data_IF_808545410730
#
_entry.id   IF_808545410730
#
_cell.length_a   1.000
_cell.length_b   1.000
_cell.length_c   1.000
_cell.angle_alpha   90.00
_cell.angle_beta   90.00
_cell.angle_gamma   90.00
#
_symmetry.space_group_name_H-M   'P 1'
#
loop_
_entity.id
_entity.type
_entity.pdbx_description
1 polymer ?
#
# COMPACT_ATOMS: atom_id res chain seq x y z
N UNK A 1 -6.69 -10.33 16.90
CA UNK A 1 -6.86 -10.92 15.53
C UNK A 1 -7.58 -10.63 14.76
N UNK A 2 -7.88 -10.23 13.46
CA UNK A 2 -9.09 -9.75 12.92
C UNK A 2 -9.19 -10.80 11.99
N UNK A 3 -9.70 -11.70 11.27
CA UNK A 3 -9.71 -12.75 10.43
C UNK A 3 -10.72 -12.11 9.54
N UNK A 4 -10.72 -12.10 8.14
CA UNK A 4 -11.20 -11.67 6.82
C UNK A 4 -11.12 -13.18 6.09
N UNK A 5 -12.15 -12.84 5.46
CA UNK A 5 -12.67 -14.47 4.66
C UNK A 5 -13.03 -13.42 2.95
N UNK A 6 -12.24 -14.64 2.23
CA UNK A 6 -12.77 -14.53 1.24
C UNK A 6 -13.60 -15.83 0.37
N UNK A 7 -14.84 -15.82 -0.18
CA UNK A 7 -15.25 -16.82 -0.12
C UNK A 7 -15.03 -17.48 -1.59
N UNK A 8 -15.05 -19.09 -1.56
CA UNK A 8 -14.51 -19.77 -3.02
C UNK A 8 -15.35 -20.51 -3.10
N UNK A 9 -16.22 -20.83 -3.80
CA UNK A 9 -16.73 -22.18 -4.64
C UNK A 9 -16.32 -23.15 -4.26
N UNK A 10 -15.73 -24.36 -3.89
CA UNK A 10 -15.15 -25.25 -3.62
C UNK A 10 -15.59 -26.58 -2.13
N UNK A 11 -14.87 -27.77 -2.36
CA UNK A 11 -15.38 -28.89 -1.65
C UNK A 11 -14.29 -28.92 -0.69
N UNK A 12 -13.23 -28.20 -0.72
CA UNK A 12 -12.00 -28.51 0.56
C UNK A 12 -12.51 -27.84 1.89
N UNK A 13 -12.19 -28.48 2.80
CA UNK A 13 -12.66 -28.68 4.08
C UNK A 13 -11.70 -27.45 4.69
N UNK A 14 -12.05 -26.35 5.83
CA UNK A 14 -11.53 -25.49 6.29
C UNK A 14 -12.06 -25.68 7.86
N UNK A 15 -10.84 -25.83 8.63
CA UNK A 15 -10.65 -25.73 10.03
C UNK A 15 -9.79 -24.87 10.73
N UNK A 16 -10.07 -23.83 11.55
CA UNK A 16 -9.28 -22.54 11.84
C UNK A 16 -9.22 -22.60 13.56
N UNK A 17 -8.20 -23.03 14.23
CA UNK A 17 -8.26 -22.63 15.81
C UNK A 17 -7.15 -21.02 16.17
N UNK A 18 -7.21 -20.26 16.95
CA UNK A 18 -6.54 -19.33 17.33
C UNK A 18 -6.18 -19.38 18.68
N UNK A 19 -4.83 -19.12 18.54
CA UNK A 19 -4.21 -19.19 20.56
C UNK A 19 -3.22 -18.08 20.04
N UNK A 20 -3.76 -16.66 20.84
CA UNK A 20 -3.14 -15.52 20.95
C UNK A 20 -2.78 -14.91 19.26
N UNK A 21 -1.34 -15.14 19.07
CA UNK A 21 -0.82 -14.67 17.74
C UNK A 21 -1.11 -15.91 16.57
N UNK A 22 -1.19 -17.08 17.75
CA UNK A 22 -0.92 -18.57 16.33
C UNK A 22 -2.27 -19.16 15.76
N UNK A 23 -2.17 -18.92 14.40
CA UNK A 23 -3.44 -19.64 13.44
C UNK A 23 -3.16 -20.86 13.20
N UNK A 24 -3.72 -21.62 13.46
CA UNK A 24 -3.90 -23.12 13.14
C UNK A 24 -4.73 -23.63 11.97
N UNK A 25 -4.56 -23.22 10.66
CA UNK A 25 -5.07 -24.06 9.67
C UNK A 25 -5.17 -25.23 9.05
N UNK A 26 -6.28 -26.31 9.17
CA UNK A 26 -6.29 -27.82 8.61
C UNK A 26 -4.99 -28.33 9.20
N UNK A 27 -4.73 -28.08 10.31
CA UNK A 27 -3.55 -29.01 11.40
C UNK A 27 -2.44 -28.37 10.93
N UNK A 28 -2.03 -27.01 10.42
CA UNK A 28 -0.87 -26.08 10.22
C UNK A 28 -1.13 -25.21 11.21
N UNK A 29 -0.26 -25.30 12.32
CA UNK A 29 0.03 -24.12 13.08
C UNK A 29 1.18 -22.79 12.93
N UNK A 30 0.56 -21.90 12.20
CA UNK A 30 1.26 -20.57 11.51
C UNK A 30 1.64 -19.63 12.85
N UNK A 31 2.89 -19.32 13.23
CA UNK A 31 3.18 -18.40 14.65
C UNK A 31 3.07 -17.25 14.08
N UNK A 32 2.74 -16.22 14.47
CA UNK A 32 2.85 -14.73 14.21
C UNK A 32 3.36 -13.87 14.96
N UNK A 33 3.65 -14.67 16.13
CA UNK A 33 4.61 -13.67 17.00
C UNK A 33 5.65 -12.92 16.89
N UNK A 34 6.29 -12.88 15.59
CA UNK A 34 7.23 -12.20 15.20
C UNK A 34 7.22 -10.94 14.04
N UNK A 35 6.03 -10.68 13.81
CA UNK A 35 5.45 -9.91 13.09
C UNK A 35 5.36 -8.38 13.64
N UNK A 36 6.16 -7.69 13.86
CA UNK A 36 6.27 -6.20 14.50
C UNK A 36 4.73 -5.39 13.73
N UNK A 37 4.13 -4.74 14.64
CA UNK A 37 3.67 -3.47 14.75
C UNK A 37 3.67 -2.50 13.08
N UNK A 38 2.90 -2.61 12.71
CA UNK A 38 3.31 -1.60 11.43
C UNK A 38 4.09 -2.76 10.36
N UNK A 39 4.21 -4.10 10.48
CA UNK A 39 5.02 -4.94 9.61
C UNK A 39 4.13 -5.54 8.56
N UNK A 40 4.59 -5.81 7.12
CA UNK A 40 3.80 -6.43 6.41
C UNK A 40 4.20 -7.89 6.10
N UNK A 41 4.09 -9.12 6.54
CA UNK A 41 4.03 -10.40 5.86
C UNK A 41 3.66 -11.01 4.87
N UNK A 42 4.35 -11.45 3.43
CA UNK A 42 3.02 -10.95 2.15
C UNK A 42 3.08 -12.74 1.72
N UNK A 43 1.95 -13.27 1.55
CA UNK A 43 0.78 -14.01 1.57
C UNK A 43 1.27 -15.60 1.32
N UNK A 44 2.42 -15.53 0.00
CA UNK A 44 3.41 -16.45 -0.28
C UNK A 44 4.61 -16.97 1.04
N UNK A 45 5.00 -15.86 1.95
CA UNK A 45 6.23 -16.48 2.48
C UNK A 45 5.65 -16.82 3.99
N UNK A 46 4.20 -16.80 4.22
CA UNK A 46 3.13 -17.52 5.35
C UNK A 46 3.12 -19.02 4.98
N UNK A 47 3.79 -19.71 3.69
CA UNK A 47 3.56 -20.92 3.61
C UNK A 47 1.87 -21.70 4.02
N UNK A 48 1.02 -20.97 3.48
CA UNK A 48 -0.21 -21.96 3.65
C UNK A 48 -1.05 -21.28 2.29
N UNK A 49 -1.52 -21.94 2.11
CA UNK A 49 -2.16 -21.70 0.76
C UNK A 49 -3.93 -21.28 0.98
N UNK A 50 -4.09 -21.40 2.10
CA UNK A 50 -5.68 -20.72 2.57
C UNK A 50 -5.46 -19.01 3.32
N UNK A 51 -4.52 -18.33 3.66
CA UNK A 51 -3.69 -17.36 4.01
C UNK A 51 -3.90 -16.76 2.25
N UNK A 52 -4.49 -15.76 1.98
CA UNK A 52 -4.49 -15.34 0.04
C UNK A 52 -3.96 -14.19 0.36
N UNK A 53 -3.72 -13.49 1.66
CA UNK A 53 -3.54 -11.73 0.98
C UNK A 53 -2.55 -11.51 2.16
N UNK A 54 -1.59 -10.54 1.82
CA UNK A 54 -0.32 -10.48 2.85
C UNK A 54 -1.06 -10.15 4.95
N UNK A 55 -0.44 -10.83 5.31
CA UNK A 55 -0.79 -11.02 6.84
C UNK A 55 -0.14 -9.28 7.32
N UNK A 56 -1.03 -8.13 8.10
CA UNK A 56 -0.16 -6.92 8.70
C UNK A 56 -0.56 -7.52 10.18
N UNK A 57 0.42 -6.62 10.46
CA UNK A 57 0.11 -5.85 12.49
C UNK A 57 -0.40 -4.61 12.05
N UNK A 58 -1.38 -4.30 12.58
CA UNK A 58 -1.95 -2.67 12.53
C UNK A 58 -2.24 -2.39 13.96
N UNK A 59 -1.61 -1.31 14.91
CA UNK A 59 -2.32 -1.37 16.04
C UNK A 59 -2.38 -2.32 16.80
N UNK A 60 -1.48 -3.13 16.78
CA UNK A 60 -0.71 -4.43 17.57
C UNK A 60 -1.71 -5.39 17.54
N UNK A 61 -2.69 -5.53 16.56
CA UNK A 61 -3.70 -6.32 15.78
C UNK A 61 -3.37 -7.01 14.72
N UNK A 62 -2.98 -8.17 14.78
CA UNK A 62 -2.98 -9.19 13.75
C UNK A 62 -4.22 -8.98 12.76
N UNK A 63 -4.03 -8.56 11.28
CA UNK A 63 -5.30 -8.55 10.15
C UNK A 63 -5.00 -9.59 9.01
N UNK A 64 -5.55 -10.96 9.00
CA UNK A 64 -5.23 -11.81 7.39
C UNK A 64 -6.86 -12.04 7.25
N UNK A 65 -6.26 -12.57 6.04
CA UNK A 65 -7.69 -12.85 4.76
C UNK A 65 -7.10 -14.36 4.40
N UNK A 66 -8.49 -15.30 5.17
CA UNK A 66 -8.12 -16.52 5.00
C UNK A 66 -9.30 -16.64 3.12
N UNK A 67 -8.99 -17.84 2.75
CA UNK A 67 -9.93 -18.09 1.39
C UNK A 67 -11.52 -19.22 2.45
N UNK A 68 -12.38 -18.68 2.56
CA UNK A 68 -13.29 -19.30 2.79
C UNK A 68 -14.01 -20.51 1.94
N UNK A 69 -13.77 -21.58 1.97
CA UNK A 69 -14.81 -22.68 0.64
C UNK A 69 -15.81 -22.51 1.21
N UNK A 70 -17.02 -23.12 0.19
CA UNK A 70 -18.34 -23.21 0.41
C UNK A 70 -19.09 -23.75 -1.04
N UNK A 71 -19.97 -24.57 -0.24
CA UNK A 71 -20.72 -24.96 -1.51
C UNK A 71 -21.29 -24.45 -2.03
N UNK A 72 -22.40 -25.09 -3.40
CA UNK A 72 -23.79 -24.49 -4.18
C UNK A 72 -24.49 -23.79 -3.30
N UNK A 73 -24.82 -24.36 -2.46
CA UNK A 73 -26.03 -24.01 -1.65
C UNK A 73 -25.64 -23.60 -0.06
N UNK A 74 -24.73 -22.29 -0.28
CA UNK A 74 -23.96 -22.25 1.04
C UNK A 74 -24.99 -21.04 1.44
N UNK A 75 -25.22 -20.86 2.60
CA UNK A 75 -26.00 -19.58 3.27
C UNK A 75 -25.62 -18.15 2.96
N UNK A 76 -26.22 -17.02 2.76
CA UNK A 76 -25.60 -15.75 3.10
C UNK A 76 -24.20 -15.46 3.21
N UNK A 77 -24.02 -15.57 4.69
CA UNK A 77 -23.08 -14.83 5.47
C UNK A 77 -21.99 -16.16 5.15
N UNK A 78 -21.69 -17.11 4.60
CA UNK A 78 -20.54 -17.77 3.66
C UNK A 78 -20.24 -17.24 2.72
N UNK A 79 -20.93 -16.18 1.35
CA UNK A 79 -20.95 -16.27 0.11
C UNK A 79 -20.45 -14.33 0.45
N UNK A 80 -21.26 -13.80 1.56
CA UNK A 80 -20.78 -12.55 2.09
C UNK A 80 -20.12 -12.29 3.23
N UNK A 81 -19.49 -12.84 3.75
CA UNK A 81 -18.66 -13.29 5.06
C UNK A 81 -18.49 -11.77 5.56
N UNK A 82 -18.61 -11.44 6.74
CA UNK A 82 -17.80 -10.35 7.29
C UNK A 82 -16.74 -10.72 8.23
N UNK A 83 -15.80 -9.39 8.30
CA UNK A 83 -14.87 -9.64 9.35
C UNK A 83 -15.22 -10.30 10.89
N UNK A 84 -13.89 -11.13 11.03
CA UNK A 84 -14.11 -12.22 12.19
C UNK A 84 -13.56 -12.00 13.21
N UNK A 85 -13.80 -11.75 14.82
CA UNK A 85 -13.21 -11.31 15.85
C UNK A 85 -12.84 -12.21 16.89
N UNK A 86 -12.28 -13.88 16.35
CA UNK A 86 -12.26 -14.69 17.47
C UNK A 86 -11.51 -14.96 18.91
N UNK A 87 -12.47 -15.18 19.96
CA UNK A 87 -11.70 -15.44 21.02
C UNK A 87 -10.67 -16.80 20.62
N UNK A 88 -9.95 -16.98 21.78
CA UNK A 88 -9.12 -17.94 21.69
C UNK A 88 -10.15 -19.83 21.76
N UNK A 89 -9.44 -20.52 20.56
CA UNK A 89 -10.15 -21.73 20.67
C UNK A 89 -10.60 -22.12 19.30
N UNK A 90 -11.39 -22.86 18.72
CA UNK A 90 -11.79 -23.31 17.45
C UNK A 90 -12.76 -22.07 16.91
N UNK A 91 -12.23 -21.40 16.01
CA UNK A 91 -13.14 -20.22 15.22
C UNK A 91 -14.19 -20.64 14.50
N UNK A 92 -15.47 -20.08 14.56
CA UNK A 92 -16.53 -20.71 14.28
C UNK A 92 -16.84 -19.86 12.95
N UNK A 93 -16.78 -20.84 11.72
CA UNK A 93 -16.72 -20.01 10.02
C UNK A 93 -17.76 -20.22 9.46
N UNK A 94 -18.45 -18.87 8.92
CA UNK A 94 -19.89 -19.00 8.15
C UNK A 94 -20.22 -20.05 7.44
N UNK A 95 -21.47 -21.02 7.90
CA UNK A 95 -21.54 -22.22 6.73
C UNK A 95 -20.70 -23.00 6.59
N UNK A 96 -19.80 -23.43 7.50
CA UNK A 96 -18.98 -24.71 8.21
C UNK A 96 -19.22 -25.17 9.60
N UNK A 97 -19.37 -26.07 9.37
CA UNK A 97 -19.77 -26.83 10.67
C UNK A 97 -18.11 -26.68 11.33
N UNK A 98 -17.68 -26.80 12.74
CA UNK A 98 -16.69 -27.09 12.94
C UNK A 98 -16.11 -28.24 13.27
N UNK A 99 -15.23 -28.45 12.03
CA UNK A 99 -14.33 -29.67 11.86
C UNK A 99 -13.73 -30.14 12.77
N UNK A 100 -13.01 -31.53 12.78
CA UNK A 100 -12.00 -31.93 13.74
C UNK A 100 -11.09 -31.37 13.54
N UNK A 101 -10.50 -31.08 15.40
CA UNK A 101 -8.96 -30.57 15.07
C UNK A 101 -8.12 -31.67 14.81
N UNK A 102 -7.33 -31.62 13.94
CA UNK A 102 -6.00 -32.46 13.81
C UNK A 102 -5.31 -32.12 14.28
N UNK A 103 -4.37 -33.07 14.64
CA UNK A 103 -2.92 -32.72 15.42
C UNK A 103 -1.83 -32.06 14.53
N UNK A 104 -1.65 -30.91 15.00
CA UNK A 104 -0.94 -29.36 14.64
C UNK A 104 0.26 -30.32 14.39
N UNK A 105 1.00 -29.74 13.17
CA UNK A 105 2.01 -29.53 12.87
C UNK A 105 2.46 -28.16 12.65
N UNK A 106 4.01 -28.14 13.05
CA UNK A 106 4.45 -26.47 12.83
C UNK A 106 4.90 -25.94 11.15
N UNK A 107 3.99 -25.10 11.14
CA UNK A 107 4.25 -24.39 9.69
C UNK A 107 5.48 -23.29 9.70
N UNK A 108 6.37 -23.28 8.89
CA UNK A 108 6.98 -22.54 8.29
C UNK A 108 6.82 -21.30 7.42
N UNK A 109 7.31 -20.24 8.36
CA UNK A 109 7.00 -18.96 7.54
C UNK A 109 8.22 -18.48 7.51
N UNK A 110 8.43 -18.13 6.07
CA UNK A 110 9.22 -17.28 5.47
C UNK A 110 9.78 -15.77 6.11
N UNK A 111 10.22 -15.46 7.15
CA UNK A 111 10.56 -14.37 7.86
C UNK A 111 11.27 -13.54 6.77
N UNK A 112 12.12 -14.36 6.15
CA UNK A 112 13.06 -13.09 5.32
C UNK A 112 12.26 -12.17 4.35
N UNK A 113 10.96 -12.21 4.18
CA UNK A 113 10.11 -11.52 3.11
C UNK A 113 9.27 -10.67 4.13
N UNK A 114 9.11 -10.26 5.20
CA UNK A 114 8.87 -9.27 5.77
C UNK A 114 9.11 -8.00 5.75
N UNK A 115 7.96 -7.66 5.12
CA UNK A 115 8.60 -6.27 5.24
C UNK A 115 8.07 -5.29 6.55
N UNK A 116 9.11 -4.31 6.91
CA UNK A 116 9.19 -3.43 8.40
C UNK A 116 8.10 -2.65 8.37
N UNK A 117 7.49 -1.91 9.03
CA UNK A 117 7.61 -0.67 8.93
C UNK A 117 8.13 0.28 8.62
N UNK A 118 9.42 0.31 8.84
CA UNK A 118 10.40 1.58 9.11
C UNK A 118 11.13 1.75 7.34
N UNK A 119 10.84 0.38 6.26
CA UNK A 119 11.07 -0.01 5.08
C UNK A 119 10.00 0.75 4.10
N UNK A 120 8.55 0.45 4.62
CA UNK A 120 7.60 0.83 4.15
C UNK A 120 7.59 2.50 4.61
N UNK A 121 7.51 3.16 5.41
CA UNK A 121 8.17 4.52 5.54
C UNK A 121 8.84 4.80 4.40
N UNK A 122 10.16 4.61 5.01
CA UNK A 122 11.31 4.78 3.45
C UNK A 122 10.81 4.82 2.38
N UNK A 123 9.90 3.72 1.83
CA UNK A 123 9.66 3.70 0.22
C UNK A 123 8.50 4.59 0.06
N UNK A 124 7.85 4.73 1.08
CA UNK A 124 6.78 5.87 0.84
C UNK A 124 7.25 7.28 0.54
N UNK A 125 8.32 7.47 1.68
CA UNK A 125 9.59 9.04 1.39
C UNK A 125 10.05 8.72 0.59
N UNK A 126 10.49 8.24 -0.30
CA UNK A 126 11.05 7.96 -1.66
C UNK A 126 10.15 8.30 -2.96
N UNK A 127 9.10 7.57 -2.77
CA UNK A 127 7.92 7.74 -3.88
C UNK A 127 7.16 9.01 -3.29
N UNK A 128 7.28 9.54 -2.54
CA UNK A 128 6.61 10.96 -2.13
C UNK A 128 7.87 11.81 -2.42
N UNK A 129 9.19 11.92 -2.71
CA UNK A 129 10.15 12.81 -3.22
C UNK A 129 10.14 12.73 -4.41
N UNK A 130 9.96 11.07 -5.53
CA UNK A 130 9.97 11.26 -6.77
C UNK A 130 8.78 11.47 -7.36
N UNK A 131 7.87 11.29 -6.79
CA UNK A 131 6.34 12.31 -7.20
C UNK A 131 6.54 14.11 -7.67
N UNK A 132 7.13 14.90 -6.20
CA UNK A 132 7.93 16.06 -6.35
C UNK A 132 8.85 16.44 -7.15
N UNK A 133 9.90 15.68 -7.33
CA UNK A 133 10.81 15.74 -8.42
C UNK A 133 9.92 15.54 -9.71
N UNK A 134 8.97 14.73 -10.01
CA UNK A 134 8.28 14.83 -11.50
C UNK A 134 7.33 15.61 -11.63
N UNK A 135 6.55 16.14 -10.72
CA UNK A 135 5.82 17.61 -10.37
C UNK A 135 6.97 18.90 -11.48
N UNK A 136 7.69 18.80 -10.55
CA UNK A 136 9.14 19.81 -10.35
C UNK A 136 9.74 19.88 -12.03
N UNK A 137 10.18 18.75 -12.49
CA UNK A 137 10.18 18.53 -13.78
C UNK A 137 9.39 18.67 -14.97
N UNK A 138 8.04 18.75 -14.96
CA UNK A 138 7.05 18.50 -15.35
C UNK A 138 7.21 20.29 -16.19
N UNK A 139 6.94 20.98 -14.98
CA UNK A 139 6.71 22.46 -14.86
C UNK A 139 7.59 23.10 -15.49
N UNK A 140 8.88 22.57 -15.12
CA UNK A 140 10.35 23.32 -16.11
C UNK A 140 9.85 22.80 -17.28
N UNK A 141 9.48 21.66 -17.91
CA UNK A 141 9.73 21.56 -19.54
C UNK A 141 8.91 22.31 -19.93
N UNK A 142 7.49 22.86 -19.39
CA UNK A 142 6.13 23.75 -19.74
C UNK A 142 7.05 25.01 -19.62
N UNK A 143 7.55 25.51 -18.84
CA UNK A 143 8.20 26.83 -18.79
C UNK A 143 9.47 27.18 -19.71
N UNK A 144 10.44 26.00 -20.26
CA UNK A 144 11.58 25.94 -21.20
C UNK A 144 10.55 26.23 -22.76
N UNK A 145 9.92 25.16 -22.71
CA UNK A 145 9.02 25.25 -23.68
C UNK A 145 8.21 26.93 -24.38
N UNK A 146 8.19 27.43 -23.55
CA UNK A 146 7.08 28.78 -23.63
C UNK A 146 8.23 29.70 -23.43
N UNK A 147 9.40 29.71 -22.88
CA UNK A 147 10.99 30.50 -22.73
C UNK A 147 11.56 31.02 -24.02
N UNK A 148 11.58 29.26 -24.80
CA UNK A 148 12.19 29.14 -26.13
C UNK A 148 11.72 30.42 -27.16
N UNK A 149 10.25 30.30 -27.68
CA UNK A 149 10.08 31.07 -28.56
C UNK A 149 10.20 32.69 -28.21
N UNK A 150 9.86 33.26 -26.75
CA UNK A 150 10.37 34.51 -26.47
C UNK A 150 11.86 34.87 -26.21
N UNK A 151 12.71 34.08 -26.48
CA UNK A 151 13.88 34.11 -26.27
C UNK A 151 14.03 34.92 -27.85
N UNK A 152 13.79 33.54 -28.62
CA UNK A 152 14.28 33.88 -30.25
C UNK A 152 13.81 35.23 -30.59
N UNK A 153 12.83 35.16 -30.59
CA UNK A 153 12.12 36.71 -30.93
C UNK A 153 12.89 37.91 -30.22
N UNK A 154 13.40 38.07 -28.79
CA UNK A 154 14.34 39.01 -28.31
C UNK A 154 15.34 38.84 -28.63
N UNK A 155 16.13 37.64 -28.97
CA UNK A 155 17.65 37.85 -29.75
C UNK A 155 17.59 37.86 -31.62
N UNK A 156 16.41 38.12 -32.21
CA UNK A 156 16.21 38.75 -33.25
C UNK A 156 15.89 40.33 -33.18
N UNK A 157 15.39 40.94 -32.10
CA UNK A 157 15.18 42.34 -31.80
C UNK A 157 13.61 42.16 -32.52
N UNK A 158 13.04 41.09 -32.64
CA UNK A 158 11.66 41.39 -32.72
C UNK A 158 10.28 40.97 -31.79
N UNK A 159 10.76 41.62 -30.79
CA UNK A 159 10.34 40.91 -29.47
C UNK A 159 9.81 42.52 -29.13
N UNK A 160 7.77 42.04 -28.77
CA UNK A 160 7.16 43.12 -28.92
C UNK A 160 7.50 43.56 -26.81
N UNK A 161 7.06 44.55 -26.60
CA UNK A 161 7.49 45.11 -24.92
C UNK A 161 6.33 43.84 -23.92
N UNK A 162 5.62 43.54 -24.51
CA UNK A 162 4.39 42.46 -23.60
C UNK A 162 5.38 40.89 -23.48
N UNK A 163 5.91 40.50 -25.21
CA UNK A 163 6.45 39.29 -24.74
C UNK A 163 7.79 39.25 -23.91
N UNK A 164 8.73 40.49 -24.12
CA UNK A 164 9.81 40.96 -23.29
C UNK A 164 9.23 41.14 -21.48
N UNK A 165 8.28 41.31 -21.41
CA UNK A 165 7.77 40.98 -19.70
C UNK A 165 7.59 39.74 -19.55
N UNK A 166 6.83 39.04 -20.48
CA UNK A 166 6.23 37.78 -20.39
C UNK A 166 7.56 37.07 -20.14
N UNK A 167 8.87 36.70 -20.90
CA UNK A 167 9.57 36.08 -20.70
C UNK A 167 10.88 36.48 -19.39
N UNK A 168 10.08 37.94 -18.69
CA UNK A 168 11.21 38.02 -17.48
C UNK A 168 9.65 37.26 -16.30
N UNK A 169 8.81 36.90 -16.83
CA UNK A 169 8.10 36.33 -15.81
C UNK A 169 7.84 34.53 -15.94
N UNK A 170 8.29 34.63 -16.78
CA UNK A 170 8.82 33.08 -17.10
C UNK A 170 10.56 32.43 -16.36
N UNK A 171 10.98 33.79 -17.01
CA UNK A 171 12.55 33.26 -16.42
C UNK A 171 12.10 33.28 -14.46
N UNK A 172 11.36 34.17 -13.83
CA UNK A 172 11.31 34.12 -12.66
C UNK A 172 10.49 33.23 -12.37
N UNK A 173 9.59 32.50 -12.61
CA UNK A 173 8.88 31.45 -12.73
C UNK A 173 9.67 29.86 -12.66
N UNK A 174 10.33 30.08 -13.43
CA UNK A 174 11.40 28.81 -13.63
C UNK A 174 12.30 28.83 -12.34
N UNK A 175 12.99 30.05 -12.28
CA UNK A 175 13.80 29.84 -10.97
C UNK A 175 13.27 30.02 -9.85
N UNK A 176 11.88 30.39 -9.74
CA UNK A 176 10.89 29.91 -8.52
C UNK A 176 10.93 28.42 -8.64
N UNK A 177 10.68 27.84 -9.29
CA UNK A 177 10.67 26.36 -9.71
C UNK A 177 11.92 25.61 -9.09
N UNK A 178 13.49 26.31 -9.33
CA UNK A 178 14.37 25.72 -9.02
C UNK A 178 14.91 25.41 -7.68
N UNK A 179 14.00 26.68 -6.92
CA UNK A 179 14.42 26.82 -5.40
C UNK A 179 12.98 26.14 -4.37
N UNK A 180 12.15 25.55 -4.91
CA UNK A 180 11.30 24.49 -4.17
C UNK A 180 12.09 23.68 -3.29
N UNK A 181 12.95 22.95 -3.63
CA UNK A 181 13.71 21.95 -2.39
C UNK A 181 14.10 23.37 -1.19
N UNK A 182 14.99 24.29 -1.41
CA UNK A 182 14.78 24.81 -0.42
C UNK A 182 13.76 25.46 0.62
N UNK A 183 12.61 24.91 0.33
CA UNK A 183 11.30 25.40 1.03
C UNK A 183 10.86 24.64 2.48
N UNK A 184 10.49 25.74 3.53
CA UNK A 184 10.15 24.80 4.78
C UNK A 184 8.49 23.74 4.02
N UNK A 185 9.49 22.60 4.84
CA UNK A 185 8.05 21.55 4.38
C UNK A 185 8.25 20.48 3.01
N UNK A 186 9.87 20.94 2.80
CA UNK A 186 10.08 20.05 1.19
C UNK A 186 10.57 18.63 2.16
N UNK A 187 9.48 17.35 1.16
CA UNK A 187 8.91 17.20 0.35
C UNK A 187 7.66 17.18 0.46
N UNK A 188 7.16 17.29 1.76
CA UNK A 188 5.80 16.94 2.46
C UNK A 188 5.02 18.26 2.07
N UNK A 189 5.30 19.53 1.73
CA UNK A 189 4.27 20.29 1.71
C UNK A 189 5.38 21.49 0.88
N UNK A 190 4.46 21.93 -0.79
CA UNK A 190 5.19 22.76 -1.57
C UNK A 190 4.21 23.68 -1.71
N UNK A 191 4.73 24.79 -1.86
CA UNK A 191 4.05 26.11 -2.33
C UNK A 191 4.57 26.03 -3.71
N UNK A 192 3.56 26.08 -4.37
CA UNK A 192 4.38 25.85 -6.21
C UNK A 192 3.34 27.21 -6.97
N UNK A 193 4.59 28.25 -7.20
CA UNK A 193 4.20 29.12 -7.72
C UNK A 193 3.85 28.90 -8.90
N UNK A 194 2.55 30.30 -9.45
CA UNK A 194 1.75 30.23 -10.21
C UNK A 194 2.54 30.70 -11.64
N UNK A 195 1.71 29.59 -13.20
CA UNK A 195 2.19 29.80 -14.36
C UNK A 195 2.10 31.34 -14.80
N UNK A 196 2.75 31.70 -15.55
CA UNK A 196 2.51 33.10 -16.19
C UNK A 196 1.58 32.66 -16.94
N UNK A 197 1.00 34.14 -17.31
CA UNK A 197 -0.36 34.12 -18.61
C UNK A 197 -0.09 34.30 -19.83
#
# INVERSE_FOLDING_TARGET
>A
MIIKLSPVRSDIRLSVVKAGDLLEVNGVALDFSRLADGSTLPAEAVGCNFVISPVERINGALVLTLMLPHDADAPEGARFPVDLYPADGPVQLPGLDLGERLPATPGVIDWSQVVTAEAKAQAAAEQLLATMVAEQAQRRAVADAAIAPLQDAVELDESTEAEAALLKEWKRYRVALSRLPEQEGYPSEIDWPAPPA
#
